data_IF_966102010484
#
_entry.id   IF_966102010484
#
_cell.length_a   1.000
_cell.length_b   1.000
_cell.length_c   1.000
_cell.angle_alpha   90.00
_cell.angle_beta   90.00
_cell.angle_gamma   90.00
#
_symmetry.space_group_name_H-M   'P 1'
#
loop_
_entity.id
_entity.type
_entity.pdbx_description
1 polymer ?
#
# COMPACT_ATOMS: atom_id res chain seq x y z
N UNK A 1 28.48 6.46 -7.66
CA UNK A 1 27.17 6.23 -8.17
C UNK A 1 26.59 6.26 -6.57
N UNK A 2 26.52 5.55 -5.69
CA UNK A 2 25.53 5.11 -4.35
C UNK A 2 25.89 6.54 -3.27
N UNK A 3 26.68 7.53 -3.47
CA UNK A 3 26.74 8.71 -2.59
C UNK A 3 25.98 9.77 -2.90
N UNK A 4 25.56 9.87 -4.15
CA UNK A 4 24.75 10.96 -5.02
C UNK A 4 23.29 10.85 -4.44
N UNK A 5 22.73 9.51 -4.84
CA UNK A 5 21.64 9.06 -4.62
C UNK A 5 21.42 8.52 -2.49
N UNK A 6 22.06 8.54 -2.10
CA UNK A 6 21.97 8.88 -0.54
C UNK A 6 21.96 9.89 -0.07
N UNK A 7 22.94 11.30 -0.92
CA UNK A 7 22.74 12.15 -0.50
C UNK A 7 21.32 13.09 -0.67
N UNK A 8 20.85 12.65 -2.10
CA UNK A 8 19.67 12.99 -2.62
C UNK A 8 18.61 12.64 -1.08
N UNK A 9 18.59 11.30 -1.20
CA UNK A 9 17.53 10.99 -0.18
C UNK A 9 17.96 11.78 1.40
N UNK A 10 18.84 11.69 1.72
CA UNK A 10 19.35 12.73 3.25
C UNK A 10 18.51 14.18 2.71
N UNK A 11 19.29 15.16 2.02
CA UNK A 11 18.54 16.15 1.83
C UNK A 11 16.96 16.45 1.53
N UNK A 12 16.36 15.18 1.28
CA UNK A 12 15.18 15.00 1.11
C UNK A 12 14.19 14.82 2.41
N UNK A 13 14.88 13.91 3.34
CA UNK A 13 14.62 13.71 4.86
C UNK A 13 14.64 15.53 5.24
N UNK A 14 16.15 15.98 5.57
CA UNK A 14 16.19 17.01 6.43
C UNK A 14 15.15 17.98 5.55
N UNK A 15 14.80 18.35 4.33
CA UNK A 15 13.74 18.91 3.82
C UNK A 15 11.84 18.95 4.47
N UNK A 16 11.67 17.50 4.90
CA UNK A 16 10.63 16.98 5.10
C UNK A 16 10.94 17.03 6.92
N UNK A 17 11.76 17.09 7.29
CA UNK A 17 11.90 16.99 9.10
C UNK A 17 11.79 18.73 9.33
N UNK A 18 12.26 19.52 8.57
CA UNK A 18 12.29 20.55 8.37
C UNK A 18 10.57 21.64 8.30
N UNK A 19 10.05 21.04 7.76
CA UNK A 19 8.52 21.13 6.30
C UNK A 19 9.35 22.19 5.44
N UNK A 20 10.12 22.24 4.80
CA UNK A 20 10.50 23.28 3.79
C UNK A 20 10.29 22.25 2.49
N UNK A 21 9.71 22.66 1.30
CA UNK A 21 9.75 22.43 0.10
C UNK A 21 11.40 22.39 -0.64
N UNK A 22 11.52 21.05 -1.42
CA UNK A 22 12.53 20.61 -2.15
C UNK A 22 12.50 20.41 -3.44
N UNK A 23 13.05 21.02 -4.39
CA UNK A 23 13.41 20.55 -5.65
C UNK A 23 14.82 19.55 -6.29
N UNK A 24 14.42 18.37 -6.38
CA UNK A 24 15.72 17.88 -6.97
C UNK A 24 15.81 17.65 -8.53
N UNK A 25 16.84 18.39 -8.87
CA UNK A 25 16.67 18.32 -10.36
C UNK A 25 17.87 17.21 -10.91
N UNK A 26 17.32 15.97 -11.68
CA UNK A 26 17.95 14.75 -12.22
C UNK A 26 18.45 15.64 -13.58
N UNK A 27 19.21 14.84 -14.35
CA UNK A 27 19.89 15.44 -15.34
C UNK A 27 18.66 14.53 -16.57
N UNK A 28 18.11 13.29 -15.96
CA UNK A 28 17.31 12.32 -16.88
C UNK A 28 16.52 11.18 -16.20
N UNK A 29 15.83 10.66 -16.63
CA UNK A 29 14.79 9.86 -15.97
C UNK A 29 16.01 8.84 -15.17
N UNK A 30 17.30 8.15 -15.56
CA UNK A 30 18.16 7.00 -15.18
C UNK A 30 18.63 7.43 -13.91
N UNK A 31 18.74 8.07 -12.85
CA UNK A 31 18.80 7.89 -11.50
C UNK A 31 17.78 8.09 -10.87
N UNK A 32 16.51 8.42 -11.28
CA UNK A 32 15.09 8.78 -10.59
C UNK A 32 14.90 6.85 -9.69
N UNK A 33 15.08 6.15 -10.14
CA UNK A 33 14.76 4.67 -9.54
C UNK A 33 15.69 4.60 -8.41
N UNK A 34 17.02 4.86 -8.46
CA UNK A 34 18.16 4.90 -7.47
C UNK A 34 17.97 5.48 -6.23
N UNK A 35 17.88 7.16 -6.47
CA UNK A 35 16.97 8.12 -5.82
C UNK A 35 16.33 7.44 -4.81
N UNK A 36 14.83 7.34 -5.57
CA UNK A 36 13.80 7.07 -5.04
C UNK A 36 13.73 5.39 -4.07
N UNK A 37 14.80 4.89 -4.39
CA UNK A 37 15.36 3.77 -3.76
C UNK A 37 15.70 3.83 -2.31
N UNK A 38 16.52 5.18 -2.39
CA UNK A 38 17.27 5.87 -1.20
C UNK A 38 16.30 6.03 -0.58
N UNK A 39 15.61 6.81 -0.63
CA UNK A 39 14.42 7.21 0.23
C UNK A 39 14.10 6.07 1.25
N UNK A 40 14.03 6.95 2.72
CA UNK A 40 13.23 6.47 3.56
C UNK A 40 12.05 5.67 3.49
N UNK A 41 11.48 4.44 4.00
CA UNK A 41 10.30 4.02 3.04
C UNK A 41 9.50 4.60 3.89
N UNK A 42 9.51 4.99 5.13
CA UNK A 42 8.45 6.16 5.94
C UNK A 42 7.92 7.83 5.02
N UNK A 43 8.98 7.91 4.26
CA UNK A 43 9.07 9.40 4.15
C UNK A 43 8.67 9.41 2.26
N UNK A 44 8.90 7.98 1.92
CA UNK A 44 9.15 8.35 0.92
C UNK A 44 7.74 8.74 -0.15
N UNK A 45 6.63 7.85 0.66
CA UNK A 45 5.13 8.53 -0.02
C UNK A 45 5.10 10.05 0.13
N UNK A 46 5.72 11.18 1.04
CA UNK A 46 5.51 12.56 0.87
C UNK A 46 6.57 13.14 -0.18
N UNK A 47 7.28 12.31 -0.64
CA UNK A 47 8.25 12.37 -2.00
C UNK A 47 7.56 12.38 -2.93
N UNK A 48 7.72 13.36 -4.29
CA UNK A 48 6.84 13.05 -5.42
C UNK A 48 8.27 13.25 -6.95
N UNK A 49 8.56 11.54 -6.97
CA UNK A 49 9.07 11.34 -7.86
C UNK A 49 8.85 11.38 -9.23
N UNK A 50 8.68 11.97 -10.40
CA UNK A 50 8.28 11.41 -11.50
C UNK A 50 8.95 11.86 -12.42
N UNK A 51 9.06 10.88 -13.83
CA UNK A 51 9.73 10.27 -15.00
C UNK A 51 9.13 11.43 -16.26
N UNK A 52 9.94 12.18 -16.86
CA UNK A 52 9.55 12.53 -18.08
C UNK A 52 8.61 12.06 -18.44
N UNK A 53 8.52 10.67 -19.11
CA UNK A 53 8.03 10.07 -20.06
C UNK A 53 5.96 10.40 -19.39
N UNK A 54 5.43 10.54 -20.36
CA UNK A 54 4.34 10.87 -19.68
C UNK A 54 2.99 10.11 -19.31
N UNK A 55 2.96 9.51 -19.61
CA UNK A 55 2.03 7.79 -19.80
C UNK A 55 2.69 7.26 -17.80
N UNK A 56 4.31 6.78 -18.13
CA UNK A 56 4.44 6.45 -16.50
C UNK A 56 4.12 7.49 -15.62
N UNK A 57 4.47 8.98 -15.73
CA UNK A 57 4.49 10.10 -14.76
C UNK A 57 3.02 9.73 -14.70
N UNK A 58 2.14 9.88 -15.10
CA UNK A 58 0.80 9.48 -14.68
C UNK A 58 0.29 8.19 -13.96
N UNK A 59 1.34 7.28 -13.65
CA UNK A 59 0.92 5.99 -13.00
C UNK A 59 1.86 6.31 -12.07
N UNK A 60 3.40 6.93 -12.05
CA UNK A 60 3.51 6.70 -10.83
C UNK A 60 3.19 8.19 -9.90
N UNK A 61 2.26 9.14 -10.47
CA UNK A 61 1.45 9.97 -9.72
C UNK A 61 0.45 9.23 -8.74
N UNK A 62 -0.45 8.34 -9.74
CA UNK A 62 -1.57 7.57 -9.08
C UNK A 62 -1.00 6.78 -7.98
N UNK A 63 0.07 5.68 -7.77
CA UNK A 63 0.73 5.21 -6.74
C UNK A 63 1.14 5.92 -5.94
N UNK A 64 1.59 6.73 -6.13
CA UNK A 64 2.67 7.73 -4.87
C UNK A 64 1.03 8.75 -4.45
N UNK A 65 -0.14 8.66 -5.17
CA UNK A 65 -1.43 9.15 -4.25
C UNK A 65 -2.15 8.27 -3.23
N UNK A 66 -2.01 7.11 -3.94
CA UNK A 66 -2.10 5.90 -3.29
C UNK A 66 -1.69 5.17 -1.88
N UNK A 67 -0.52 5.30 -2.05
CA UNK A 67 0.48 5.26 -0.89
C UNK A 67 0.14 5.97 0.18
N UNK A 68 0.55 7.78 -0.49
CA UNK A 68 0.19 8.20 0.76
C UNK A 68 -1.11 8.35 1.29
N UNK A 69 -2.59 7.68 0.73
CA UNK A 69 -4.05 8.29 1.16
C UNK A 69 -3.86 6.38 1.96
N UNK A 70 -3.10 5.74 1.85
CA UNK A 70 -3.30 4.33 2.58
C UNK A 70 -1.92 4.93 4.11
N UNK A 71 -1.24 5.47 4.32
CA UNK A 71 -0.43 5.39 5.00
C UNK A 71 -0.78 6.72 5.92
N UNK A 72 -1.72 7.29 5.60
CA UNK A 72 -2.59 8.56 6.36
C UNK A 72 -3.54 7.82 7.55
N UNK A 73 -4.32 6.77 6.74
CA UNK A 73 -5.53 6.11 7.41
C UNK A 73 -4.81 5.24 8.97
N UNK A 74 -3.57 4.54 8.24
CA UNK A 74 -2.41 3.59 9.53
C UNK A 74 -2.40 4.28 10.48
N UNK A 75 -1.88 3.70 11.64
CA UNK A 75 -1.33 3.72 12.96
C UNK A 75 -0.14 3.27 13.33
N UNK A 76 1.06 3.93 13.28
CA UNK A 76 2.32 3.00 13.50
C UNK A 76 3.42 3.91 13.45
N UNK A 77 4.57 3.61 13.72
CA UNK A 77 5.51 4.77 14.13
C UNK A 77 6.33 5.35 12.41
N UNK A 78 6.18 4.39 11.64
CA UNK A 78 6.06 4.88 10.30
C UNK A 78 5.42 6.08 9.78
N UNK A 79 4.31 6.28 10.34
CA UNK A 79 3.51 7.57 9.97
C UNK A 79 3.35 8.98 11.29
N UNK A 80 4.63 8.89 12.03
CA UNK A 80 4.64 9.79 13.15
C UNK A 80 5.57 10.89 13.08
N UNK A 81 6.19 12.09 13.67
CA UNK A 81 6.68 12.74 13.39
C UNK A 81 6.30 14.02 12.64
N UNK A 82 7.51 14.78 13.29
CA UNK A 82 7.14 16.12 12.36
C UNK A 82 6.74 16.11 10.59
N UNK A 83 7.28 15.33 10.18
CA UNK A 83 6.68 15.14 8.55
C UNK A 83 5.26 14.73 8.21
N UNK A 84 4.60 13.77 8.60
CA UNK A 84 3.79 13.25 8.55
C UNK A 84 2.68 14.04 9.58
N UNK A 85 3.13 15.05 10.69
CA UNK A 85 2.02 16.17 11.15
C UNK A 85 2.14 16.96 10.41
N UNK A 86 3.00 17.47 10.22
CA UNK A 86 3.44 18.99 8.67
C UNK A 86 1.84 18.31 7.50
N UNK A 87 2.01 17.04 6.78
CA UNK A 87 1.59 16.59 5.63
C UNK A 87 -0.22 16.43 5.86
N UNK A 88 -0.40 16.52 7.60
CA UNK A 88 -1.92 16.25 7.79
C UNK A 88 -2.62 17.20 7.89
N UNK A 89 -2.08 18.49 8.25
CA UNK A 89 -2.05 19.88 8.32
C UNK A 89 -2.20 20.45 6.93
N UNK A 90 -1.31 20.28 6.47
CA UNK A 90 -1.20 20.40 4.50
C UNK A 90 -2.89 19.82 4.04
N UNK A 91 -3.00 18.71 4.12
CA UNK A 91 -4.37 17.64 3.47
C UNK A 91 -5.65 18.89 4.16
N UNK A 92 -5.58 19.11 5.21
CA UNK A 92 -6.49 19.92 6.12
C UNK A 92 -6.73 21.10 5.46
N UNK A 93 -5.70 22.13 5.27
CA UNK A 93 -5.90 23.53 4.54
C UNK A 93 -6.12 22.92 2.98
N UNK A 94 -6.03 22.10 2.12
CA UNK A 94 -6.54 22.00 1.01
C UNK A 94 -7.23 20.64 0.63
N UNK A 95 -8.22 20.68 1.75
CA UNK A 95 -8.71 18.90 1.73
C UNK A 95 -10.20 19.00 0.63
N UNK A 96 -10.52 20.04 -0.14
CA UNK A 96 -11.31 19.89 -1.20
C UNK A 96 -10.27 19.43 -2.54
N UNK A 97 -9.11 19.85 -2.85
CA UNK A 97 -8.19 19.43 -3.75
C UNK A 97 -7.51 18.21 -3.22
N UNK A 98 -7.41 17.72 -1.81
CA UNK A 98 -7.23 15.90 -1.63
C UNK A 98 -8.10 15.59 -2.15
N UNK A 99 -9.44 15.76 -1.82
CA UNK A 99 -10.84 14.65 -2.63
C UNK A 99 -10.56 14.77 -4.17
N UNK A 100 -10.58 15.76 -4.73
CA UNK A 100 -10.26 15.80 -5.88
C UNK A 100 -9.13 15.22 -6.56
N UNK A 101 -7.97 14.85 -5.88
CA UNK A 101 -6.65 14.51 -6.08
C UNK A 101 -6.92 12.35 -6.15
N UNK A 102 -7.76 12.27 -4.67
CA UNK A 102 -8.23 10.83 -4.82
C UNK A 102 -9.29 10.47 -5.86
N UNK A 103 -9.98 11.24 -6.41
CA UNK A 103 -11.21 10.94 -7.10
C UNK A 103 -10.37 11.11 -8.59
N UNK A 104 -9.73 11.91 -8.95
CA UNK A 104 -8.99 11.55 -10.15
C UNK A 104 -7.92 10.26 -9.90
N UNK A 105 -7.56 9.83 -8.43
CA UNK A 105 -6.51 8.40 -8.93
C UNK A 105 -7.78 7.12 -8.87
N UNK A 106 -8.62 7.19 -8.18
CA UNK A 106 -9.42 5.97 -8.24
C UNK A 106 -10.05 6.10 -9.86
N UNK A 107 -10.75 7.47 -10.56
CA UNK A 107 -11.18 6.88 -11.59
C UNK A 107 -10.01 6.12 -12.65
N UNK A 108 -8.81 6.36 -12.91
CA UNK A 108 -7.83 5.45 -12.97
C UNK A 108 -7.87 6.20 -14.83
N UNK A 109 -8.42 7.31 -15.31
CA UNK A 109 -8.52 7.37 -16.64
C UNK A 109 -7.55 7.87 -17.42
N UNK A 110 -6.40 7.76 -18.17
CA UNK A 110 -5.01 7.57 -18.63
C UNK A 110 -5.36 9.05 -19.38
N UNK A 111 -6.19 9.44 -19.93
CA UNK A 111 -6.44 11.08 -20.49
C UNK A 111 -6.99 12.12 -19.85
N UNK A 112 -7.21 11.65 -18.87
CA UNK A 112 -7.73 13.12 -17.97
C UNK A 112 -6.26 13.47 -17.50
N UNK A 113 -6.77 14.98 -16.90
CA UNK A 113 -5.62 15.54 -16.98
C UNK A 113 -5.45 15.30 -15.71
N UNK A 114 -4.16 15.74 -14.19
CA UNK A 114 -4.71 15.55 -12.99
C UNK A 114 -4.88 17.36 -12.27
N UNK A 115 -5.20 16.98 -11.17
CA UNK A 115 -5.92 18.53 -10.30
C UNK A 115 -4.84 18.96 -10.39
N UNK A 116 -4.70 20.60 -10.98
CA UNK A 116 -4.05 21.48 -10.98
C UNK A 116 -3.62 21.98 -9.26
N UNK A 117 -2.06 22.16 -9.08
CA UNK A 117 -1.76 22.35 -7.50
C UNK A 117 -1.63 20.87 -6.75
N UNK A 118 -1.87 19.78 -7.07
CA UNK A 118 -1.41 18.61 -6.57
C UNK A 118 0.07 18.11 -5.98
N UNK A 119 0.96 19.08 -6.86
CA UNK A 119 2.27 19.24 -6.10
C UNK A 119 2.33 19.62 -5.20
N UNK A 120 1.95 20.50 -4.41
CA UNK A 120 1.77 20.85 -3.08
C UNK A 120 1.44 20.42 -2.22
N UNK A 121 1.16 18.49 -2.17
CA UNK A 121 0.75 17.53 -0.96
C UNK A 121 2.34 17.21 -1.18
N UNK A 122 3.22 17.37 -1.98
CA UNK A 122 4.32 16.78 -2.22
C UNK A 122 5.66 17.78 -1.69
N UNK A 123 6.09 18.21 -1.03
CA UNK A 123 7.02 19.11 -0.27
C UNK A 123 8.50 18.95 -1.34
N UNK A 124 8.86 17.57 -1.27
CA UNK A 124 10.41 17.05 -1.59
C UNK A 124 9.64 16.71 -3.38
N UNK A 125 10.27 16.85 -3.86
CA UNK A 125 9.64 16.70 -5.76
C UNK A 125 10.96 16.62 -6.36
N UNK A 126 11.77 15.43 -7.29
CA UNK A 126 12.60 14.41 -7.76
C UNK A 126 12.12 14.60 -8.95
N UNK A 127 12.79 15.49 -10.11
CA UNK A 127 12.07 15.52 -11.68
C UNK A 127 13.25 15.45 -12.45
N UNK A 128 13.34 14.95 -13.67
CA UNK A 128 14.28 15.69 -14.98
C UNK A 128 14.29 16.73 -15.05
N UNK A 129 15.37 17.14 -15.65
CA UNK A 129 15.67 18.94 -15.76
C UNK A 129 14.49 19.52 -17.08
N UNK A 130 14.10 18.36 -18.30
CA UNK A 130 12.92 18.83 -18.94
C UNK A 130 11.76 19.12 -18.46
N UNK A 131 10.85 18.17 -17.14
CA UNK A 131 10.08 18.44 -16.61
C UNK A 131 9.99 19.67 -15.33
N UNK A 132 11.11 19.44 -15.30
CA UNK A 132 11.12 20.71 -13.99
C UNK A 132 11.02 22.01 -14.66
N UNK A 133 11.35 22.22 -15.72
CA UNK A 133 11.34 23.63 -16.46
C UNK A 133 9.63 23.67 -16.94
N UNK A 134 9.39 22.54 -17.74
CA UNK A 134 7.75 22.65 -18.14
C UNK A 134 6.66 22.79 -16.85
N UNK A 135 6.88 22.34 -15.44
CA UNK A 135 6.23 22.14 -14.47
C UNK A 135 6.68 23.81 -13.66
N UNK A 136 7.33 24.53 -13.94
CA UNK A 136 7.79 25.89 -13.54
C UNK A 136 6.96 25.68 -11.43
N UNK A 137 7.74 25.02 -10.46
CA UNK A 137 7.37 24.67 -9.13
C UNK A 137 8.01 25.33 -8.54
N UNK A 138 7.01 26.37 -7.50
CA UNK A 138 8.24 27.14 -6.61
C UNK A 138 8.67 25.64 -5.37
N UNK A 139 9.72 26.48 -4.65
CA UNK A 139 10.33 25.97 -4.15
C UNK A 139 11.53 26.63 -3.44
N UNK A 140 11.30 26.03 -2.09
CA UNK A 140 12.40 27.13 -0.76
C UNK A 140 14.13 26.35 -1.11
N UNK A 141 14.64 25.44 -1.69
CA UNK A 141 15.71 24.83 -2.07
C UNK A 141 15.21 24.27 -3.23
N UNK A 142 16.56 24.52 -4.08
CA UNK A 142 16.79 23.93 -5.16
C UNK A 142 18.00 23.36 -5.60
N UNK A 143 17.99 22.34 -6.10
CA UNK A 143 19.49 21.16 -5.92
C UNK A 143 19.86 20.58 -7.30
N UNK A 144 20.44 20.99 -8.39
CA UNK A 144 20.55 20.30 -8.99
C UNK A 144 21.82 19.36 -9.48
N UNK A 145 21.26 17.79 -9.49
CA UNK A 145 22.10 16.54 -9.53
C UNK A 145 23.19 16.65 -10.41
N UNK A 146 24.14 17.61 -10.97
CA UNK A 146 25.15 17.12 -12.20
C UNK A 146 26.27 16.04 -12.04
N UNK A 147 26.70 15.46 -13.05
CA UNK A 147 27.87 15.04 -13.32
C UNK A 147 28.98 15.92 -13.31
N UNK A 148 29.79 15.78 -12.57
CA UNK A 148 31.14 16.78 -12.12
C UNK A 148 32.00 16.59 -13.96
N UNK A 149 31.70 16.94 -14.42
CA UNK A 149 32.72 17.20 -15.12
C UNK A 149 33.41 18.50 -15.07
N UNK A 150 34.24 19.31 -15.44
CA UNK A 150 34.73 20.46 -15.67
C UNK A 150 35.35 20.44 -17.12
N UNK A 151 34.42 21.50 -17.25
CA UNK A 151 34.42 22.27 -19.15
C UNK A 151 34.36 21.65 -20.08
N UNK A 152 33.18 21.73 -20.92
CA UNK A 152 32.96 21.84 -22.63
C UNK A 152 31.70 21.82 -22.37
N UNK A 153 31.07 22.76 -23.89
CA UNK A 153 29.84 22.39 -24.12
C UNK A 153 29.14 21.30 -24.90
N UNK A 154 29.32 20.15 -24.65
CA UNK A 154 28.55 18.82 -25.48
C UNK A 154 27.36 19.17 -25.82
N UNK A 155 27.06 20.11 -27.41
CA UNK A 155 26.01 19.68 -27.75
C UNK A 155 25.70 18.07 -27.80
N UNK A 156 25.10 17.88 -26.86
CA UNK A 156 24.42 16.25 -26.95
C UNK A 156 23.30 16.12 -27.77
N UNK A 157 23.18 15.48 -28.75
CA UNK A 157 22.24 15.28 -30.03
C UNK A 157 22.02 13.53 -29.29
N UNK A 158 21.33 13.67 -28.32
CA UNK A 158 20.99 12.25 -27.95
C UNK A 158 19.77 11.97 -28.21
N UNK A 159 19.63 11.30 -30.06
CA UNK A 159 18.86 10.32 -30.38
C UNK A 159 18.77 9.24 -29.20
N UNK A 160 17.45 9.18 -28.64
CA UNK A 160 17.18 8.52 -27.44
C UNK A 160 17.04 7.43 -27.76
N UNK A 161 18.31 6.21 -27.65
CA UNK A 161 18.50 4.46 -28.17
C UNK A 161 17.02 3.95 -27.29
N UNK A 162 15.96 3.64 -27.88
CA UNK A 162 14.63 3.17 -27.50
C UNK A 162 14.83 2.01 -26.88
N UNK A 163 16.00 1.15 -26.84
CA UNK A 163 16.05 0.45 -25.24
C UNK A 163 16.50 0.57 -24.43
N UNK A 164 17.51 1.68 -24.21
CA UNK A 164 17.59 2.65 -22.58
C UNK A 164 16.63 3.21 -22.37
N UNK A 165 15.64 3.70 -22.92
CA UNK A 165 14.83 4.22 -22.63
C UNK A 165 13.81 3.52 -22.14
N UNK A 166 12.89 2.02 -23.18
CA UNK A 166 12.58 1.33 -22.14
C UNK A 166 13.19 0.49 -21.13
N UNK A 167 14.21 0.14 -20.76
CA UNK A 167 15.23 -0.15 -19.70
C UNK A 167 14.39 0.60 -18.54
N UNK A 168 15.10 2.23 -18.67
CA UNK A 168 14.52 3.22 -17.70
C UNK A 168 12.98 3.34 -17.03
N UNK A 169 12.51 2.89 -18.15
CA UNK A 169 11.12 2.89 -18.18
C UNK A 169 10.51 1.28 -16.88
N UNK A 170 10.92 0.56 -17.75
CA UNK A 170 10.95 -0.88 -16.99
C UNK A 170 11.49 -0.53 -15.14
N UNK A 171 12.37 -0.39 -15.21
CA UNK A 171 13.28 -0.42 -13.94
C UNK A 171 12.13 0.62 -12.69
N UNK A 172 11.81 1.83 -13.48
CA UNK A 172 11.11 2.72 -12.41
C UNK A 172 9.20 2.28 -12.36
N UNK A 173 8.76 1.03 -13.09
CA UNK A 173 7.60 0.65 -12.97
C UNK A 173 7.99 -0.41 -12.17
N UNK A 174 9.13 -1.25 -12.00
CA UNK A 174 9.56 -2.41 -11.40
C UNK A 174 9.52 -1.50 -9.49
N UNK A 175 10.34 -1.01 -9.28
CA UNK A 175 10.16 -0.02 -8.43
C UNK A 175 8.90 0.32 -7.66
N UNK A 176 8.00 0.91 -8.38
CA UNK A 176 6.67 1.61 -8.07
C UNK A 176 5.68 0.11 -7.81
N UNK A 177 5.91 -0.65 -8.46
CA UNK A 177 5.09 -2.22 -8.78
C UNK A 177 5.62 -2.84 -7.02
N UNK A 178 6.93 -2.80 -6.95
CA UNK A 178 7.38 -3.65 -5.28
C UNK A 178 7.42 -2.71 -4.52
N UNK A 179 6.31 -1.19 -4.40
CA UNK A 179 6.22 -0.92 -3.38
C UNK A 179 5.06 -1.01 -3.19
N UNK A 180 4.08 -1.26 -4.22
CA UNK A 180 2.66 -1.29 -3.80
C UNK A 180 2.24 -2.51 -3.89
N UNK A 181 2.98 -3.76 -3.91
CA UNK A 181 2.89 -5.17 -3.61
C UNK A 181 3.64 -4.91 -2.04
N UNK A 182 4.49 -4.39 -1.52
CA UNK A 182 4.41 -4.24 -0.02
C UNK A 182 3.12 -3.76 0.97
N UNK A 183 2.65 -2.38 0.55
CA UNK A 183 1.66 -1.62 0.75
C UNK A 183 0.48 -2.87 0.74
N UNK A 184 0.21 -3.15 -0.68
CA UNK A 184 -1.57 -4.36 -0.43
C UNK A 184 -0.91 -5.56 0.33
N UNK A 185 0.32 -6.14 0.77
CA UNK A 185 0.64 -7.57 1.37
C UNK A 185 0.52 -6.72 3.10
N UNK A 186 1.13 -5.31 3.21
CA UNK A 186 0.81 -5.11 4.66
C UNK A 186 -0.81 -5.01 4.67
N UNK A 187 -1.08 -3.90 3.63
CA UNK A 187 -2.77 -3.52 4.20
C UNK A 187 -3.58 -4.75 4.67
N UNK A 188 -3.40 -6.22 3.63
CA UNK A 188 -3.84 -7.36 3.72
C UNK A 188 -3.90 -7.97 5.19
N UNK A 189 -2.61 -7.96 5.84
CA UNK A 189 -2.02 -8.68 6.58
C UNK A 189 -2.49 -7.94 8.18
N UNK A 190 -2.73 -6.19 8.16
CA UNK A 190 -3.12 -5.27 9.18
C UNK A 190 -4.71 -5.72 9.36
N UNK A 191 -4.83 -5.62 8.15
CA UNK A 191 -6.97 -6.11 7.93
C UNK A 191 -7.13 -7.73 8.56
N UNK A 192 -6.31 -8.87 8.36
CA UNK A 192 -6.78 -9.73 8.92
C UNK A 192 -6.08 -10.04 10.13
N UNK A 193 -5.44 -9.08 10.86
CA UNK A 193 -5.02 -8.92 12.36
C UNK A 193 -6.46 -8.52 12.86
N UNK A 194 -6.48 -7.56 12.42
CA UNK A 194 -7.35 -6.59 12.93
C UNK A 194 -9.39 -7.56 12.71
N UNK A 195 -8.95 -8.48 11.91
CA UNK A 195 -10.45 -9.00 11.56
C UNK A 195 -10.33 -9.89 12.96
N UNK A 196 -9.31 -10.50 12.88
CA UNK A 196 -9.60 -11.53 14.05
C UNK A 196 -9.76 -11.33 15.27
N UNK A 197 -8.96 -10.20 16.08
CA UNK A 197 -8.79 -9.40 17.11
C UNK A 197 -10.57 -9.11 17.14
N UNK A 198 -11.18 -8.57 15.81
CA UNK A 198 -12.68 -8.29 16.26
C UNK A 198 -13.61 -9.28 16.13
N UNK A 199 -13.14 -10.63 15.63
CA UNK A 199 -14.26 -11.67 16.29
C UNK A 199 -14.14 -12.47 17.46
N UNK A 200 -12.98 -11.91 17.78
CA UNK A 200 -12.75 -13.05 19.09
C UNK A 200 -13.25 -11.85 20.07
N UNK A 201 -13.19 -10.45 19.92
CA UNK A 201 -13.73 -9.58 20.93
C UNK A 201 -15.51 -9.38 21.07
N UNK A 202 -15.71 -9.33 19.46
CA UNK A 202 -17.01 -8.99 18.99
C UNK A 202 -18.11 -9.75 18.71
N UNK A 203 -17.49 -10.21 17.54
CA UNK A 203 -18.23 -11.54 16.82
C UNK A 203 -18.76 -12.76 17.78
N UNK A 204 -18.36 -13.11 18.72
CA UNK A 204 -18.67 -13.89 19.58
C UNK A 204 -19.64 -13.70 20.24
N UNK A 205 -19.73 -12.52 20.71
CA UNK A 205 -20.69 -11.58 21.83
C UNK A 205 -22.27 -11.34 20.57
N UNK A 206 -21.98 -10.94 19.15
CA UNK A 206 -22.87 -10.57 18.71
C UNK A 206 -23.83 -11.80 18.50
N UNK A 207 -22.85 -12.98 17.86
CA UNK A 207 -23.59 -14.46 18.21
C UNK A 207 -24.48 -14.79 18.80
N UNK A 208 -23.98 -14.72 20.24
CA UNK A 208 -24.58 -14.87 21.52
C UNK A 208 -25.62 -13.83 21.74
N UNK A 209 -25.48 -12.50 21.59
CA UNK A 209 -26.84 -11.82 21.76
C UNK A 209 -27.91 -12.03 21.08
N UNK A 210 -27.77 -12.70 19.67
CA UNK A 210 -28.75 -12.58 18.70
C UNK A 210 -29.07 -13.77 19.03
N UNK A 211 -28.40 -14.92 19.66
CA UNK A 211 -29.46 -16.41 20.39
C UNK A 211 -30.04 -16.41 21.47
N UNK A 212 -29.59 -15.08 22.13
CA UNK A 212 -30.55 -14.80 23.50
C UNK A 212 -31.80 -14.16 22.94
N UNK A 213 -31.90 -13.18 21.70
CA UNK A 213 -32.74 -12.42 21.23
C UNK A 213 -33.67 -13.46 20.28
N UNK A 214 -33.23 -14.28 20.17
CA UNK A 214 -34.27 -15.48 19.24
C UNK A 214 -34.78 -16.44 20.18
N UNK A 215 -34.39 -16.40 21.54
CA UNK A 215 -34.82 -17.26 22.68
C UNK A 215 -35.97 -16.21 23.27
N UNK A 216 -36.21 -14.68 23.64
CA UNK A 216 -36.82 -14.03 24.28
C UNK A 216 -37.91 -13.83 22.76
N UNK A 217 -37.82 -13.91 21.59
CA UNK A 217 -38.82 -13.87 20.63
C UNK A 217 -39.69 -14.81 20.22
N UNK A 218 -38.96 -16.25 20.67
CA UNK A 218 -39.37 -17.27 21.01
C UNK A 218 -40.78 -17.58 21.91
N UNK A 219 -40.14 -17.15 23.05
CA UNK A 219 -40.91 -17.38 24.58
C UNK A 219 -42.12 -16.26 23.95
N UNK A 220 -41.98 -14.64 23.76
CA UNK A 220 -43.13 -14.00 23.12
C UNK A 220 -44.14 -14.65 22.15
N UNK A 221 -43.43 -14.97 21.04
CA UNK A 221 -44.42 -15.72 20.14
C UNK A 221 -45.29 -16.86 20.80
N UNK A 222 -44.51 -17.51 21.62
CA UNK A 222 -45.53 -18.70 22.36
C UNK A 222 -46.55 -18.46 23.56
N UNK A 223 -46.27 -17.00 24.25
CA UNK A 223 -47.49 -16.11 25.23
C UNK A 223 -48.38 -15.87 24.55
N UNK A 224 -47.93 -14.99 22.98
CA UNK A 224 -49.03 -14.31 22.33
C UNK A 224 -49.82 -14.52 21.69
N UNK A 225 -49.46 -15.51 20.79
CA UNK A 225 -49.51 -16.41 19.93
C UNK A 225 -50.07 -15.43 18.66
N UNK A 226 -49.93 -14.34 18.44
CA UNK A 226 -49.47 -13.05 17.51
C UNK A 226 -48.71 -13.15 16.39
N UNK A 227 -49.46 -13.52 14.96
CA UNK A 227 -48.64 -13.69 13.56
C UNK A 227 -47.19 -12.67 13.44
N UNK A 228 -47.58 -11.57 14.50
CA UNK A 228 -46.22 -10.43 14.42
C UNK A 228 -45.34 -10.96 15.65
N UNK A 229 -45.45 -11.60 16.60
CA UNK A 229 -44.74 -12.33 17.47
C UNK A 229 -44.19 -13.34 16.90
N UNK A 230 -44.66 -14.43 15.65
CA UNK A 230 -44.19 -15.20 15.16
C UNK A 230 -42.89 -14.92 14.08
N UNK A 231 -43.41 -13.98 13.09
CA UNK A 231 -42.46 -13.41 12.80
C UNK A 231 -41.49 -12.64 12.85
N UNK A 232 -41.72 -11.74 13.95
CA UNK A 232 -40.43 -11.63 14.51
C UNK A 232 -39.36 -12.32 15.38
N UNK A 233 -39.95 -13.56 15.77
CA UNK A 233 -39.39 -14.82 16.27
C UNK A 233 -38.38 -15.63 15.21
N UNK A 234 -39.34 -15.52 13.94
CA UNK A 234 -38.37 -16.29 12.88
C UNK A 234 -37.09 -15.46 12.30
N UNK A 235 -37.70 -14.15 12.32
CA UNK A 235 -36.18 -12.80 12.09
C UNK A 235 -35.11 -13.19 12.82
N UNK A 236 -35.63 -13.33 14.02
CA UNK A 236 -34.53 -13.00 15.53
C UNK A 236 -34.11 -14.75 15.00
N UNK A 237 -34.22 -15.84 14.90
CA UNK A 237 -33.95 -17.16 14.63
C UNK A 237 -32.56 -17.17 13.39
N UNK A 238 -33.05 -16.46 12.40
CA UNK A 238 -32.29 -16.54 10.98
C UNK A 238 -31.08 -15.57 11.28
N UNK A 239 -31.32 -14.71 11.70
CA UNK A 239 -30.32 -13.78 12.51
C UNK A 239 -29.55 -14.52 13.46
N UNK A 240 -29.66 -14.87 14.40
CA UNK A 240 -28.76 -15.56 15.17
C UNK A 240 -28.06 -17.23 14.30
N UNK A 241 -28.83 -17.70 13.46
CA UNK A 241 -28.10 -18.69 12.91
C UNK A 241 -27.04 -18.17 12.16
N UNK A 242 -27.32 -16.75 11.07
CA UNK A 242 -26.22 -16.19 10.38
C UNK A 242 -25.17 -15.90 11.29
N UNK A 243 -25.22 -15.49 12.32
CA UNK A 243 -24.19 -14.95 13.05
C UNK A 243 -23.60 -16.02 13.61
N UNK A 244 -23.87 -17.10 14.42
CA UNK A 244 -23.62 -18.33 14.54
C UNK A 244 -22.82 -18.73 13.57
N UNK A 245 -23.07 -18.99 12.14
CA UNK A 245 -22.12 -19.61 10.92
C UNK A 245 -20.90 -18.55 10.99
N UNK A 246 -20.89 -17.36 11.10
CA UNK A 246 -20.10 -16.41 10.75
C UNK A 246 -18.71 -16.56 11.62
N UNK A 247 -19.63 -16.77 12.96
CA UNK A 247 -18.28 -17.15 13.81
C UNK A 247 -17.85 -18.38 14.12
N UNK A 248 -18.24 -19.60 13.85
CA UNK A 248 -17.94 -20.65 13.43
C UNK A 248 -16.63 -20.76 12.15
N UNK A 249 -17.45 -20.27 10.94
CA UNK A 249 -16.28 -19.96 10.12
C UNK A 249 -15.30 -19.34 10.36
N UNK A 250 -14.92 -18.34 11.22
CA UNK A 250 -13.93 -17.92 11.98
C UNK A 250 -13.17 -18.57 12.81
N UNK A 251 -13.53 -19.06 13.91
CA UNK A 251 -13.32 -20.43 14.52
C UNK A 251 -12.39 -21.21 14.03
N UNK A 252 -13.09 -21.67 12.48
CA UNK A 252 -12.24 -22.57 11.84
C UNK A 252 -10.89 -22.35 11.18
N UNK A 253 -10.94 -21.17 10.85
CA UNK A 253 -9.61 -20.61 10.23
C UNK A 253 -8.77 -19.92 11.29
N UNK A 254 -8.71 -19.88 12.12
CA UNK A 254 -8.02 -19.84 13.66
C UNK A 254 -7.53 -20.42 14.61
N UNK A 255 -7.56 -21.58 13.58
CA UNK A 255 -6.55 -22.73 14.80
C UNK A 255 -5.46 -22.57 14.95
N UNK A 256 -5.04 -21.81 14.27
CA UNK A 256 -3.23 -21.48 14.36
C UNK A 256 -3.14 -20.18 15.41
N UNK A 257 -2.02 -19.49 16.26
CA UNK A 257 -1.89 -18.45 17.25
C UNK A 257 -1.20 -18.02 16.59
N UNK A 258 -1.78 -16.94 15.29
CA UNK A 258 -1.13 -16.20 14.02
C UNK A 258 -0.28 -15.28 15.21
N UNK A 259 1.13 -15.07 15.05
CA UNK A 259 1.38 -14.03 15.74
C UNK A 259 1.05 -12.70 15.55
N UNK A 260 0.45 -11.18 16.23
CA UNK A 260 0.11 -10.31 15.79
C UNK A 260 1.33 -9.77 14.72
N UNK A 261 0.34 -9.14 13.76
CA UNK A 261 1.02 -8.78 12.18
C UNK A 261 2.12 -6.99 13.05
N UNK A 262 3.14 -7.27 13.27
CA UNK A 262 3.73 -6.28 13.32
C UNK A 262 5.53 -6.16 12.71
N UNK A 263 5.23 -5.78 11.09
CA UNK A 263 6.37 -6.30 10.50
C UNK A 263 7.53 -4.91 10.81
N UNK A 264 9.06 -5.36 11.13
CA UNK A 264 10.33 -4.25 11.03
C UNK A 264 10.13 -3.84 9.81
N UNK A 265 11.00 -2.69 10.23
CA UNK A 265 11.59 -1.96 8.99
C UNK A 265 12.43 -2.48 7.87
N UNK A 266 13.03 -3.32 8.59
CA UNK A 266 14.23 -4.72 7.74
C UNK A 266 13.07 -5.57 7.06
N UNK A 267 12.42 -6.40 7.60
CA UNK A 267 11.71 -6.84 6.85
C UNK A 267 10.88 -6.11 6.11
N UNK A 268 10.38 -5.12 5.91
CA UNK A 268 9.45 -4.24 4.89
C UNK A 268 10.40 -4.03 3.19
N UNK A 269 11.85 -3.67 4.18
CA UNK A 269 12.81 -3.25 3.29
C UNK A 269 13.11 -5.05 2.79
N UNK A 270 13.32 -5.84 3.36
CA UNK A 270 13.58 -7.29 2.30
C UNK A 270 12.82 -8.06 1.40
N UNK A 271 11.57 -7.36 1.74
CA UNK A 271 10.22 -7.85 0.93
C UNK A 271 10.53 -7.16 -0.01
N UNK A 272 10.34 -5.56 -0.46
CA UNK A 272 10.59 -4.71 -1.64
C UNK A 272 11.42 -4.90 -2.38
N UNK A 273 12.57 -5.31 -1.93
CA UNK A 273 13.89 -5.65 -2.59
C UNK A 273 13.42 -7.11 -3.29
N UNK A 274 13.16 -7.94 -2.37
CA UNK A 274 13.61 -9.35 -3.20
C UNK A 274 11.90 -9.28 -4.46
N UNK A 275 10.52 -8.57 -3.62
CA UNK A 275 9.73 -8.72 -5.22
C UNK A 275 9.76 -7.80 -6.24
N UNK A 276 10.95 -6.36 -6.32
CA UNK A 276 11.16 -6.04 -7.42
C UNK A 276 12.23 -6.81 -8.39
N UNK A 277 13.11 -7.99 -7.63
CA UNK A 277 13.65 -8.74 -8.18
C UNK A 277 12.65 -9.98 -8.99
N UNK A 278 12.27 -10.76 -8.25
CA UNK A 278 11.42 -11.68 -8.31
C UNK A 278 9.86 -11.63 -8.87
N UNK A 279 9.48 -10.51 -9.54
CA UNK A 279 7.89 -10.27 -9.86
C UNK A 279 7.77 -11.06 -10.73
N UNK A 280 6.38 -11.70 -11.71
CA UNK A 280 6.28 -12.81 -12.29
C UNK A 280 6.30 -11.87 -13.89
N UNK A 281 5.81 -10.19 -13.49
CA UNK A 281 5.55 -9.82 -15.10
C UNK A 281 7.19 -9.69 -15.66
N UNK A 282 8.10 -9.36 -14.61
CA UNK A 282 9.27 -9.13 -15.03
C UNK A 282 10.01 -10.86 -16.49
N UNK A 283 9.61 -11.55 -15.96
CA UNK A 283 9.70 -12.84 -16.57
C UNK A 283 9.70 -12.60 -17.69
N UNK A 284 10.49 -13.76 -18.76
CA UNK A 284 11.31 -13.80 -20.13
C UNK A 284 10.65 -14.49 -20.76
N UNK A 285 9.99 -15.97 -20.31
CA UNK A 285 8.97 -16.76 -21.03
C UNK A 285 8.61 -17.23 -19.75
N UNK A 286 7.67 -18.50 -20.23
CA UNK A 286 6.36 -19.15 -19.31
C UNK A 286 7.24 -19.48 -18.38
N UNK A 287 8.41 -20.56 -18.33
CA UNK A 287 8.88 -21.39 -17.14
C UNK A 287 9.63 -20.20 -16.07
N UNK A 288 10.29 -19.10 -16.30
CA UNK A 288 11.05 -18.07 -15.26
C UNK A 288 9.34 -17.43 -14.88
N UNK A 289 8.41 -17.11 -15.89
CA UNK A 289 7.34 -16.86 -15.16
C UNK A 289 6.70 -17.66 -13.74
N UNK A 290 6.41 -18.96 -14.22
CA UNK A 290 5.71 -20.43 -13.38
C UNK A 290 7.06 -20.05 -11.92
N UNK A 291 8.75 -20.04 -11.86
CA UNK A 291 8.96 -19.55 -11.09
C UNK A 291 9.30 -19.03 -10.42
N UNK A 292 9.00 -17.28 -10.71
CA UNK A 292 9.05 -16.63 -10.16
C UNK A 292 7.37 -16.63 -9.58
N UNK A 293 6.42 -16.22 -9.96
CA UNK A 293 4.89 -16.85 -9.30
C UNK A 293 5.32 -17.60 -8.31
N UNK A 294 5.63 -18.55 -7.79
CA UNK A 294 6.02 -19.30 -6.97
C UNK A 294 7.04 -18.31 -5.65
N UNK A 295 7.89 -18.36 -5.87
CA UNK A 295 8.70 -17.53 -5.09
C UNK A 295 8.03 -16.16 -5.12
N UNK A 296 7.06 -15.28 -5.36
CA UNK A 296 6.30 -14.10 -4.96
C UNK A 296 4.95 -14.55 -4.03
N UNK A 297 4.45 -15.72 -4.55
CA UNK A 297 3.88 -16.46 -3.29
C UNK A 297 4.10 -16.84 -2.13
N UNK A 298 5.64 -17.82 -1.87
CA UNK A 298 5.97 -17.85 -0.67
C UNK A 298 6.72 -16.44 -0.03
N UNK A 299 6.96 -15.51 -1.05
CA UNK A 299 7.63 -14.33 -0.15
C UNK A 299 6.43 -13.42 0.14
N UNK A 300 5.03 -13.63 -0.28
CA UNK A 300 4.11 -12.86 0.37
C UNK A 300 3.22 -13.80 1.67
N UNK A 301 3.39 -14.79 1.72
CA UNK A 301 3.33 -15.81 2.73
C UNK A 301 4.45 -15.69 4.06
N UNK A 302 5.74 -15.45 3.62
CA UNK A 302 6.29 -15.09 4.70
C UNK A 302 6.49 -13.87 5.18
N UNK A 303 6.38 -13.09 4.27
CA UNK A 303 5.71 -11.33 5.04
C UNK A 303 4.66 -11.32 6.01
N UNK A 304 3.60 -11.53 4.96
CA UNK A 304 1.82 -11.66 6.23
C UNK A 304 2.56 -12.37 7.08
N UNK A 305 2.94 -13.48 7.42
CA UNK A 305 3.29 -14.13 8.59
C UNK A 305 4.33 -13.42 9.38
N UNK A 306 5.04 -12.38 9.08
CA UNK A 306 6.23 -11.89 10.16
C UNK A 306 7.37 -12.90 10.06
N UNK A 307 7.61 -13.68 9.10
CA UNK A 307 8.48 -14.44 9.64
C UNK A 307 9.73 -14.46 8.34
N UNK A 308 10.68 -13.64 8.74
CA UNK A 308 11.95 -13.11 8.13
C UNK A 308 12.73 -14.14 8.19
N UNK A 309 13.34 -15.00 8.24
CA UNK A 309 13.81 -16.38 8.33
C UNK A 309 13.34 -17.07 7.08
N UNK A 310 11.92 -17.01 6.98
CA UNK A 310 11.21 -17.68 5.33
C UNK A 310 11.42 -16.87 4.63
N UNK A 311 11.02 -15.68 4.24
CA UNK A 311 11.68 -14.54 3.62
C UNK A 311 13.34 -14.73 2.92
N UNK A 312 14.13 -14.92 4.24
CA UNK A 312 15.52 -15.18 3.81
C UNK A 312 15.80 -16.32 2.91
N UNK A 313 14.94 -17.04 3.17
CA UNK A 313 15.26 -18.66 2.51
C UNK A 313 14.64 -18.41 1.23
N UNK A 314 13.73 -18.07 0.50
CA UNK A 314 13.44 -17.43 -0.59
C UNK A 314 14.37 -16.45 -1.53
N UNK A 315 15.18 -15.64 -0.67
CA UNK A 315 16.33 -14.73 -1.41
C UNK A 315 17.13 -15.38 -2.03
N UNK A 316 17.61 -16.95 -0.59
CA UNK A 316 18.23 -17.56 -1.07
C UNK A 316 18.05 -18.89 -2.63
N UNK A 317 16.81 -19.17 -2.28
CA UNK A 317 16.23 -19.97 -3.78
C UNK A 317 16.24 -19.45 -4.86
N UNK A 318 16.44 -18.13 -4.82
CA UNK A 318 16.61 -16.68 -6.28
C UNK A 318 17.63 -16.70 -6.89
N UNK A 319 18.88 -16.81 -5.32
CA UNK A 319 20.31 -16.49 -5.95
C UNK A 319 20.66 -17.84 -6.36
N UNK A 320 20.75 -19.12 -5.89
CA UNK A 320 21.00 -20.15 -6.26
C UNK A 320 20.46 -20.80 -7.94
N UNK A 321 19.20 -20.00 -7.93
CA UNK A 321 18.35 -20.65 -9.46
C UNK A 321 18.76 -20.06 -10.28
N UNK A 322 19.70 -18.20 -9.96
CA UNK A 322 20.07 -17.05 -11.42
C UNK A 322 21.85 -18.00 -11.69
N UNK A 323 22.67 -18.60 -10.31
CA UNK A 323 23.72 -18.85 -10.68
C UNK A 323 23.79 -20.44 -11.64
N UNK A 324 22.64 -21.46 -11.50
CA UNK A 324 22.71 -22.25 -12.18
C UNK A 324 22.13 -21.61 -13.58
N UNK A 325 21.48 -20.91 -13.55
CA UNK A 325 20.75 -19.98 -14.91
C UNK A 325 22.28 -19.49 -16.05
N UNK A 326 23.07 -18.65 -15.18
CA UNK A 326 24.76 -17.94 -16.01
C UNK A 326 24.42 -17.44 -16.41
N UNK A 327 25.70 -16.40 -15.92
CA UNK A 327 25.64 -15.07 -17.04
C UNK A 327 25.28 -14.61 -18.15
N UNK A 328 25.47 -15.46 -19.15
CA UNK A 328 25.50 -15.45 -20.69
C UNK A 328 24.10 -14.32 -20.91
N UNK A 329 22.86 -14.38 -20.45
CA UNK A 329 22.07 -14.12 -21.07
C UNK A 329 21.14 -12.96 -21.03
N UNK A 330 22.46 -11.88 -20.06
CA UNK A 330 21.47 -10.64 -19.39
C UNK A 330 21.70 -9.37 -20.75
N UNK A 331 22.05 -9.59 -21.72
CA UNK A 331 21.71 -8.27 -22.72
C UNK A 331 21.75 -8.74 -23.86
N UNK A 332 20.53 -9.70 -24.14
CA UNK A 332 19.99 -10.00 -25.19
C UNK A 332 18.87 -9.31 -25.45
N UNK A 333 17.96 -9.36 -24.40
CA UNK A 333 16.67 -9.11 -24.48
C UNK A 333 16.20 -7.62 -25.85
N UNK A 334 15.32 -8.09 -26.47
CA UNK A 334 15.29 -7.13 -27.94
C UNK A 334 14.32 -5.71 -27.20
N UNK A 335 13.90 -4.68 -27.34
CA UNK A 335 13.35 -3.55 -27.26
C UNK A 335 11.83 -4.03 -27.14
N UNK A 336 11.54 -4.78 -27.97
CA UNK A 336 9.97 -5.74 -27.84
C UNK A 336 9.75 -6.38 -26.95
N UNK A 337 10.69 -6.98 -26.13
CA UNK A 337 10.70 -8.01 -25.15
C UNK A 337 10.55 -7.30 -24.01
N UNK A 338 11.17 -5.65 -23.87
CA UNK A 338 11.87 -4.81 -22.63
C UNK A 338 9.88 -4.09 -22.85
N UNK A 339 9.22 -3.85 -23.85
CA UNK A 339 7.84 -2.93 -24.37
C UNK A 339 7.35 -4.21 -23.11
N UNK A 340 7.31 -5.31 -23.40
CA UNK A 340 6.13 -6.02 -23.30
C UNK A 340 6.24 -6.64 -21.80
N UNK A 341 7.42 -6.50 -20.87
CA UNK A 341 7.44 -6.12 -19.86
C UNK A 341 7.22 -5.14 -19.25
N UNK A 342 6.94 -4.03 -19.91
CA UNK A 342 6.37 -3.03 -19.40
C UNK A 342 5.29 -2.78 -19.39
N UNK A 343 4.43 -2.85 -20.40
CA UNK A 343 3.15 -3.07 -20.28
C UNK A 343 2.56 -4.35 -19.38
N UNK A 344 3.13 -5.73 -19.26
CA UNK A 344 2.55 -5.89 -17.97
C UNK A 344 2.60 -5.34 -16.82
N UNK A 345 4.13 -4.59 -16.26
CA UNK A 345 4.17 -4.34 -15.40
C UNK A 345 2.94 -3.21 -14.81
N UNK A 346 2.63 -2.25 -15.84
CA UNK A 346 1.60 -1.74 -16.18
C UNK A 346 0.13 -1.72 -15.84
N UNK A 347 -0.06 -3.26 -16.32
CA UNK A 347 -1.13 -3.56 -15.92
C UNK A 347 -1.42 -4.24 -14.45
N UNK A 348 -0.40 -4.65 -14.05
CA UNK A 348 0.07 -5.02 -12.50
C UNK A 348 -0.42 -3.88 -11.71
N UNK A 349 0.43 -3.04 -11.83
CA UNK A 349 0.22 -1.83 -11.05
C UNK A 349 -1.25 -1.23 -10.63
N UNK A 350 -2.23 -1.24 -12.42
CA UNK A 350 -3.52 -0.97 -12.06
C UNK A 350 -4.13 -1.64 -11.40
N UNK A 351 -4.37 -3.06 -11.78
CA UNK A 351 -4.66 -4.13 -10.77
C UNK A 351 -4.27 -4.10 -8.82
N UNK A 352 -3.29 -3.43 -8.69
CA UNK A 352 -3.47 -3.82 -7.45
C UNK A 352 -4.07 -2.18 -6.97
N UNK A 353 -3.60 -1.45 -7.79
CA UNK A 353 -4.24 -0.02 -7.22
C UNK A 353 -5.52 0.04 -7.18
N UNK A 354 -6.78 -0.96 -8.45
CA UNK A 354 -8.03 -1.18 -7.76
C UNK A 354 -7.96 -2.23 -6.37
N UNK A 355 -7.36 -3.38 -6.31
CA UNK A 355 -7.54 -4.36 -5.09
C UNK A 355 -7.08 -2.83 -3.96
N UNK A 356 -6.47 -2.28 -3.99
CA UNK A 356 -5.75 -1.35 -2.85
C UNK A 356 -7.46 -0.20 -2.22
N UNK A 357 -7.61 0.33 -3.42
CA UNK A 357 -9.12 1.19 -3.40
C UNK A 357 -10.06 -0.09 -3.19
N UNK A 358 -10.40 -1.44 -3.53
CA UNK A 358 -11.69 -1.90 -3.23
C UNK A 358 -11.37 -2.52 -1.59
N UNK A 359 -10.33 -2.71 -0.79
CA UNK A 359 -9.74 -3.02 0.66
C UNK A 359 -9.89 -1.47 1.24
N UNK A 360 -9.89 -0.12 0.95
CA UNK A 360 -10.08 0.53 1.75
C UNK A 360 -11.19 1.35 1.50
N UNK A 361 -12.22 1.23 0.47
CA UNK A 361 -13.29 1.32 0.68
C UNK A 361 -14.85 0.33 1.11
N UNK A 362 -13.82 -0.95 1.83
CA UNK A 362 -14.53 -1.98 2.72
C UNK A 362 -15.29 -1.47 3.98
N UNK A 363 -16.29 -1.76 4.42
CA UNK A 363 -17.02 -1.37 5.41
C UNK A 363 -16.03 -2.01 6.74
N UNK A 364 -15.23 -2.98 6.45
CA UNK A 364 -13.95 -3.97 7.45
C UNK A 364 -12.95 -2.78 7.88
N UNK A 365 -12.55 -1.97 6.41
CA UNK A 365 -11.44 -1.01 6.39
C UNK A 365 -11.54 0.36 7.25
N UNK A 366 -13.10 0.78 6.79
CA UNK A 366 -13.85 1.67 8.05
C UNK A 366 -13.56 1.31 9.67
N UNK A 367 -14.53 -0.04 9.78
CA UNK A 367 -13.96 0.25 11.01
C UNK A 367 -12.90 -0.12 11.54
N UNK A 368 -11.73 -0.51 11.08
CA UNK A 368 -9.72 -0.81 11.54
C UNK A 368 -9.26 0.92 11.69
N UNK A 369 -10.12 1.67 10.16
CA UNK A 369 -9.86 3.04 10.61
C UNK A 369 -10.16 3.74 11.92
N UNK A 370 -11.36 3.76 11.80
CA UNK A 370 -11.99 4.13 13.52
C UNK A 370 -11.45 3.41 14.74
N UNK A 371 -11.16 2.26 14.68
CA UNK A 371 -10.32 1.74 16.03
C UNK A 371 -9.12 2.15 15.97
N UNK A 372 -8.58 2.15 14.69
CA UNK A 372 -7.17 3.30 14.67
C UNK A 372 -7.20 4.60 15.20
N UNK A 373 -8.07 5.04 14.67
CA UNK A 373 -8.29 6.58 15.67
C UNK A 373 -8.63 6.27 17.22
N UNK A 374 -9.23 5.62 17.47
CA UNK A 374 -9.46 5.74 18.61
C UNK A 374 -8.51 5.00 19.81
N UNK A 375 -7.35 4.46 19.12
CA UNK A 375 -6.51 4.13 19.43
C UNK A 375 -5.11 5.24 19.89
N UNK A 376 -5.55 6.39 18.74
CA UNK A 376 -4.32 7.22 19.27
C UNK A 376 -4.94 8.25 20.14
N UNK A 377 -6.37 8.30 20.39
CA UNK A 377 -7.13 8.79 21.58
C UNK A 377 -6.83 8.07 23.10
N UNK A 378 -5.71 7.41 22.40
CA UNK A 378 -5.68 6.22 24.44
C UNK A 378 -7.08 5.43 24.79
N UNK A 379 -8.04 5.55 22.97
CA UNK A 379 -9.22 4.61 23.44
C UNK A 379 -9.07 3.40 22.87
N UNK A 380 -9.87 1.97 23.41
CA UNK A 380 -9.99 0.66 22.81
C UNK A 380 -11.59 0.59 22.10
N UNK A 381 -11.40 1.03 20.69
CA UNK A 381 -13.05 0.93 20.41
C UNK A 381 -13.79 -0.76 20.24
N UNK A 382 -12.72 -1.53 20.40
CA UNK A 382 -13.14 -2.81 20.26
C UNK A 382 -13.64 -3.55 21.68
N UNK A 383 -12.95 -3.01 22.75
CA UNK A 383 -13.51 -3.04 24.13
C UNK A 383 -14.46 -2.67 24.47
N UNK A 384 -14.36 -1.44 23.71
CA UNK A 384 -15.93 -0.56 24.33
C UNK A 384 -17.39 -1.19 23.27
N UNK A 385 -16.96 -1.59 22.39
CA UNK A 385 -17.97 -2.48 21.79
C UNK A 385 -18.40 -3.37 22.47
N UNK A 386 -17.44 -4.45 23.02
CA UNK A 386 -17.47 -5.87 23.77
C UNK A 386 -18.32 -5.29 24.93
N UNK A 387 -17.47 -4.37 25.58
CA UNK A 387 -18.32 -3.94 27.15
C UNK A 387 -19.97 -3.68 27.01
N UNK A 388 -20.24 -2.92 25.53
CA UNK A 388 -21.94 -2.84 25.37
C UNK A 388 -22.18 -3.95 25.02
N UNK A 389 -21.73 -4.95 24.53
CA UNK A 389 -22.87 -6.31 23.63
C UNK A 389 -22.68 -7.07 25.05
N UNK A 390 -21.54 -6.97 26.67
CA UNK A 390 -21.96 -7.47 27.73
C UNK A 390 -22.93 -7.04 28.05
N UNK A 391 -22.92 -6.00 28.21
CA UNK A 391 -24.09 -5.23 29.33
C UNK A 391 -25.69 -5.35 28.46
N UNK A 392 -25.52 -5.87 27.15
CA UNK A 392 -26.66 -6.17 26.39
C UNK A 392 -27.00 -7.61 26.89
N UNK A 393 -26.05 -8.55 26.60
CA UNK A 393 -25.97 -10.12 27.20
C UNK A 393 -26.81 -10.31 28.54
N UNK A 394 -26.29 -9.41 29.48
CA UNK A 394 -26.70 -9.53 30.75
C UNK A 394 -28.26 -8.91 30.34
N UNK A 395 -28.65 -8.32 29.83
CA UNK A 395 -29.87 -7.67 30.20
C UNK A 395 -30.83 -8.44 28.94
N UNK A 396 -30.38 -9.40 28.09
CA UNK A 396 -31.43 -10.13 27.38
C UNK A 396 -31.62 -11.42 28.24
N UNK A 397 -30.74 -12.08 29.14
CA UNK A 397 -30.29 -13.36 30.20
C UNK A 397 -31.16 -12.57 31.35
N UNK A 398 -31.64 -11.65 31.67
CA UNK A 398 -32.75 -11.11 32.78
C UNK A 398 -34.25 -11.27 32.75
N UNK A 399 -34.29 -11.62 30.91
CA UNK A 399 -35.49 -11.67 29.98
C UNK A 399 -35.85 -13.40 29.73
N UNK A 400 -35.14 -13.92 30.41
CA UNK A 400 -35.02 -15.30 30.09
C UNK A 400 -35.51 -15.89 31.61
#
# INVERSE_FOLDING_TARGET
>A
MSEVQDTAAALAAEALAENRSLLLIAPGDDLLPDISNALALDLRPLCLVLPEAEYVRRIVLRATLSLLKSRLTRFGEDTEGPAWAAQRNRIAEHAELWRACLAWSERGLDREPWPSGIERFFPVRILPLALARALSLPSDSVVILGVGEETAPTVALAVADETVRLRAELEMLAQELSELELELATAQAEIADFTRRYHALVGMRMARLDGLQAEIADRRAAETGEAEARHAAETARARAERSRRESERFAEVERDPARPFRPTGDLKKLYRQLAQKIHPDRARDEADRAWRTQLMSEANRAYRAGDEVALQEVVALWQEGREGAGRQRRDDASPADIATQVARLKRRIGEIEGELNRLFGSRLYELFTAANMARRAGRDLLQEMADKLDAQIAAAQGKI
#
